data_IF_742048212553
#
_entry.id   IF_742048212553
#
_cell.length_a   1.000
_cell.length_b   1.000
_cell.length_c   1.000
_cell.angle_alpha   90.00
_cell.angle_beta   90.00
_cell.angle_gamma   90.00
#
_symmetry.space_group_name_H-M   'P 1'
#
loop_
_entity.id
_entity.type
_entity.pdbx_description
1 polymer ?
#
# COMPACT_ATOMS: atom_id res chain seq x y z
N UNK A 1 -16.20 -4.44 -4.15
CA UNK A 1 -15.05 -3.06 -4.62
C UNK A 1 -13.88 -2.81 -4.15
N UNK A 2 -12.75 -2.28 -4.36
CA UNK A 2 -11.64 -2.20 -3.84
C UNK A 2 -11.04 -0.98 -3.58
N UNK A 3 -9.85 -0.55 -3.21
CA UNK A 3 -9.36 1.17 -3.36
C UNK A 3 -7.85 0.14 -3.26
N UNK A 4 -6.93 0.77 -4.03
CA UNK A 4 -5.49 0.56 -3.83
C UNK A 4 -4.87 2.46 -3.62
N UNK A 5 -4.31 2.76 -2.07
CA UNK A 5 -3.62 3.87 -1.61
C UNK A 5 -2.38 4.31 -1.88
N UNK A 6 -2.08 5.36 -2.95
CA UNK A 6 -0.60 5.50 -3.51
C UNK A 6 -0.23 4.21 -4.72
N UNK A 7 -1.49 3.87 -5.48
CA UNK A 7 -0.70 2.90 -6.61
C UNK A 7 0.00 3.27 -7.58
N UNK A 8 0.72 4.43 -7.33
CA UNK A 8 1.91 5.11 -8.20
C UNK A 8 1.69 4.83 -10.10
N UNK A 9 1.96 3.73 -10.81
CA UNK A 9 1.56 3.74 -12.01
C UNK A 9 0.29 2.79 -12.21
N UNK A 10 0.14 2.73 -11.71
CA UNK A 10 -1.19 1.07 -11.17
C UNK A 10 -0.64 -0.17 -11.88
N UNK A 11 0.71 -0.37 -11.39
CA UNK A 11 1.02 -1.77 -10.96
C UNK A 11 0.17 -2.76 -10.61
N UNK A 12 -0.64 -2.75 -9.83
CA UNK A 12 -1.60 -3.45 -9.34
C UNK A 12 -3.30 -3.61 -9.87
N UNK A 13 -3.34 -2.78 -10.71
CA UNK A 13 -4.49 -2.80 -11.00
C UNK A 13 -5.35 -3.79 -11.81
N UNK A 14 -3.86 -4.80 -12.71
CA UNK A 14 -4.27 -5.56 -12.88
C UNK A 14 -4.43 -6.77 -12.68
N UNK A 15 -3.70 -6.95 -10.79
CA UNK A 15 -3.79 -8.25 -10.31
C UNK A 15 -4.96 -9.12 -10.48
N UNK A 16 -6.48 -8.37 -10.43
CA UNK A 16 -7.85 -9.37 -10.88
C UNK A 16 -8.13 -9.57 -12.22
N UNK A 17 -7.48 -9.00 -13.17
CA UNK A 17 -8.13 -9.40 -14.64
C UNK A 17 -7.54 -10.80 -14.82
N UNK A 18 -5.82 -11.46 -14.28
CA UNK A 18 -5.81 -12.79 -14.10
C UNK A 18 -6.44 -14.08 -13.26
N UNK A 19 -8.16 -13.10 -12.36
CA UNK A 19 -7.57 -14.32 -11.94
C UNK A 19 -9.37 -14.05 -12.78
N UNK A 20 -10.06 -13.74 -13.45
CA UNK A 20 -11.17 -13.83 -13.79
C UNK A 20 -11.40 -15.41 -14.57
N UNK A 21 -10.48 -16.13 -14.76
CA UNK A 21 -10.82 -17.51 -15.98
C UNK A 21 -11.65 -18.17 -15.63
N UNK A 22 -12.13 -18.45 -13.75
CA UNK A 22 -12.99 -19.20 -12.95
C UNK A 22 -14.51 -19.02 -13.10
N UNK A 23 -15.58 -19.86 -12.62
CA UNK A 23 -16.85 -19.74 -12.21
C UNK A 23 -17.15 -18.74 -11.67
N UNK A 24 -16.49 -18.14 -10.38
CA UNK A 24 -16.37 -17.61 -8.99
C UNK A 24 -16.52 -15.73 -9.54
N UNK A 25 -16.85 -15.64 -10.96
CA UNK A 25 -17.20 -14.15 -11.26
C UNK A 25 -18.10 -13.40 -11.88
N UNK A 26 -19.73 -13.86 -11.01
CA UNK A 26 -20.96 -13.26 -11.41
C UNK A 26 -21.02 -11.90 -11.02
N UNK A 27 -20.04 -11.35 -10.33
CA UNK A 27 -19.83 -9.98 -9.73
C UNK A 27 -18.92 -8.99 -10.26
N UNK A 28 -19.32 -8.02 -10.62
CA UNK A 28 -18.32 -6.81 -11.30
C UNK A 28 -17.44 -6.85 -10.20
N UNK A 29 -15.81 -6.36 -10.38
CA UNK A 29 -14.77 -5.69 -10.06
C UNK A 29 -15.17 -4.79 -9.77
N UNK A 30 -14.81 -3.91 -8.92
CA UNK A 30 -14.95 -2.12 -8.85
C UNK A 30 -13.31 -2.14 -8.24
N UNK A 31 -12.51 -1.51 -8.78
CA UNK A 31 -11.12 -1.03 -8.17
C UNK A 31 -10.84 0.28 -8.33
N UNK A 32 -11.01 1.08 -7.49
CA UNK A 32 -10.17 2.63 -7.64
C UNK A 32 -9.63 2.37 -6.70
N UNK A 33 -8.61 3.20 -7.54
CA UNK A 33 -6.96 3.59 -7.38
C UNK A 33 -6.22 5.10 -7.51
N UNK A 34 -5.52 5.66 -6.52
CA UNK A 34 -5.06 7.41 -6.38
C UNK A 34 -4.44 6.91 -5.66
N UNK A 35 -3.22 8.18 -6.02
CA UNK A 35 -1.64 8.64 -5.64
C UNK A 35 -1.65 10.16 -5.96
N UNK A 36 -1.11 11.26 -4.82
CA UNK A 36 -0.56 12.01 -4.89
C UNK A 36 0.00 12.68 -6.40
N UNK A 37 0.51 11.97 -6.84
CA UNK A 37 1.47 12.51 -8.24
C UNK A 37 0.53 12.39 -9.40
N UNK A 38 0.22 13.71 -9.75
CA UNK A 38 -0.95 13.61 -11.10
C UNK A 38 -0.05 12.62 -12.11
N UNK A 39 1.66 12.84 -12.58
CA UNK A 39 2.37 12.34 -13.95
C UNK A 39 2.14 10.32 -13.52
N UNK A 40 1.74 9.99 -12.41
CA UNK A 40 1.73 8.89 -11.85
C UNK A 40 0.37 8.32 -12.53
N UNK A 41 -0.35 9.23 -11.61
CA UNK A 41 -1.84 9.01 -11.90
C UNK A 41 -2.22 8.71 -13.61
N UNK A 42 -1.56 9.22 -14.43
CA UNK A 42 -1.62 9.90 -15.99
C UNK A 42 -1.42 8.48 -16.78
N UNK A 43 0.19 8.02 -15.78
CA UNK A 43 0.52 6.81 -16.56
C UNK A 43 -0.39 5.80 -16.34
N UNK A 44 -1.29 5.56 -15.00
CA UNK A 44 -1.70 4.34 -14.60
C UNK A 44 -3.36 4.80 -15.33
N UNK A 45 -3.20 5.47 -15.90
CA UNK A 45 -4.70 5.39 -16.77
C UNK A 45 -4.28 4.61 -18.05
N UNK A 46 -3.33 5.74 -18.69
CA UNK A 46 -2.33 4.72 -19.91
C UNK A 46 -2.27 3.13 -19.69
N UNK A 47 -1.88 2.86 -18.36
CA UNK A 47 -2.39 1.33 -18.51
C UNK A 47 -3.31 0.77 -18.69
N UNK A 48 -4.39 1.16 -18.46
CA UNK A 48 -5.88 0.54 -18.40
C UNK A 48 -5.79 -0.84 -20.03
N UNK A 49 -6.06 -1.40 -19.76
CA UNK A 49 -6.79 -2.79 -21.03
C UNK A 49 -7.53 -1.93 -21.83
N UNK A 50 -7.20 -1.30 -22.83
CA UNK A 50 -7.99 -1.08 -24.13
C UNK A 50 -9.35 -1.32 -24.19
N UNK A 51 -9.47 -2.90 -24.22
CA UNK A 51 -10.44 -3.88 -24.19
C UNK A 51 -10.77 -4.63 -22.89
N UNK A 52 -11.26 -3.90 -21.71
CA UNK A 52 -11.17 -4.20 -20.43
C UNK A 52 -12.70 -5.03 -20.04
N UNK A 53 -12.46 -6.29 -19.72
CA UNK A 53 -13.89 -7.23 -19.30
C UNK A 53 -14.87 -6.38 -18.97
N UNK A 54 -16.26 -7.03 -19.28
CA UNK A 54 -17.24 -6.37 -19.29
C UNK A 54 -17.42 -5.60 -17.92
N UNK A 55 -17.08 -6.65 -16.99
CA UNK A 55 -17.69 -6.57 -15.52
C UNK A 55 -15.99 -6.30 -14.61
N UNK A 56 -14.85 -5.67 -15.44
CA UNK A 56 -13.83 -4.69 -14.75
C UNK A 56 -14.13 -3.71 -14.80
N UNK A 57 -14.31 -2.88 -13.91
CA UNK A 57 -14.06 -1.29 -13.77
C UNK A 57 -13.02 -0.97 -13.20
N UNK A 58 -12.01 0.13 -13.37
CA UNK A 58 -10.86 0.44 -13.21
C UNK A 58 -11.32 1.94 -13.24
N UNK A 59 -10.60 2.61 -12.14
CA UNK A 59 -10.70 4.49 -11.84
C UNK A 59 -9.07 4.51 -11.55
N UNK A 60 -8.86 6.04 -11.46
CA UNK A 60 -7.30 6.23 -10.95
C UNK A 60 -8.20 7.81 -10.67
N UNK A 61 -7.60 8.32 -9.45
CA UNK A 61 -7.90 9.68 -8.88
C UNK A 61 -6.40 10.25 -8.21
N UNK A 62 -6.61 11.35 -8.45
CA UNK A 62 -5.32 12.06 -7.72
C UNK A 62 -6.15 12.50 -6.05
N UNK A 63 -5.54 11.58 -5.25
CA UNK A 63 -5.82 11.64 -3.92
C UNK A 63 -4.29 11.76 -2.93
N UNK A 64 -4.51 11.87 -1.86
CA UNK A 64 -3.63 11.90 -0.23
C UNK A 64 -4.21 10.64 0.14
N UNK A 65 -2.96 9.62 0.14
CA UNK A 65 -3.17 8.36 1.00
C UNK A 65 -3.66 8.74 2.60
N UNK A 66 -3.02 9.63 3.52
CA UNK A 66 -3.50 10.30 4.40
C UNK A 66 -5.04 10.80 4.97
N UNK A 67 -5.42 11.66 3.46
CA UNK A 67 -6.67 11.77 3.56
C UNK A 67 -7.46 11.53 2.49
N UNK A 68 -8.06 10.50 1.74
CA UNK A 68 -8.24 10.47 0.45
C UNK A 68 -9.56 10.72 -0.33
N UNK A 69 -10.53 11.86 1.00
CA UNK A 69 -11.58 12.16 0.41
C UNK A 69 -13.09 10.88 0.13
N UNK A 70 -12.15 9.37 -0.06
CA UNK A 70 -13.69 8.63 0.02
C UNK A 70 -14.51 8.82 0.98
N UNK A 71 -15.56 8.09 0.91
CA UNK A 71 -16.07 7.55 1.57
C UNK A 71 -16.08 6.56 2.88
N UNK A 72 -15.88 6.63 3.60
CA UNK A 72 -15.77 5.65 4.88
C UNK A 72 -17.14 3.90 4.74
N UNK A 73 -16.12 3.09 5.20
CA UNK A 73 -17.19 1.92 5.19
C UNK A 73 -17.56 1.35 3.81
N UNK A 74 -17.31 1.73 3.05
CA UNK A 74 -17.60 0.83 1.44
C UNK A 74 -17.18 -0.12 0.35
N UNK A 75 -15.68 0.07 0.78
CA UNK A 75 -15.00 -0.89 0.20
C UNK A 75 -14.74 -2.59 1.07
N UNK A 76 -14.71 -3.56 -0.10
CA UNK A 76 -14.82 -4.41 0.36
C UNK A 76 -13.61 -4.76 1.01
N UNK A 77 -12.10 -4.17 0.36
CA UNK A 77 -11.03 -4.39 0.66
C UNK A 77 -10.43 -2.82 0.39
N UNK A 78 -8.81 -2.54 0.77
CA UNK A 78 -8.33 -1.35 0.43
C UNK A 78 -6.91 -2.42 0.90
N UNK A 79 -5.64 -1.62 -0.24
CA UNK A 79 -4.59 -1.93 -0.64
C UNK A 79 -3.46 -0.63 -0.27
N UNK A 80 -2.67 -0.94 0.37
CA UNK A 80 -1.32 0.13 0.38
C UNK A 80 -0.22 -0.86 0.43
N UNK A 81 0.77 -0.51 -0.64
CA UNK A 81 1.75 -1.35 -1.24
C UNK A 81 2.70 -0.12 -1.78
N UNK A 82 3.92 -0.63 -1.03
CA UNK A 82 4.86 0.27 -1.44
C UNK A 82 4.55 2.16 -0.98
N UNK A 83 3.81 2.39 -0.06
CA UNK A 83 3.31 3.75 0.07
C UNK A 83 3.51 4.20 1.37
N UNK A 84 3.21 3.11 2.36
CA UNK A 84 3.44 4.03 4.05
C UNK A 84 4.56 4.04 4.45
N UNK A 85 5.88 3.42 3.68
CA UNK A 85 7.34 3.82 3.90
C UNK A 85 7.65 5.03 3.27
N UNK A 86 7.12 5.71 2.80
CA UNK A 86 7.61 6.88 2.62
C UNK A 86 6.92 8.14 3.40
N UNK A 87 6.45 7.63 4.28
CA UNK A 87 5.40 8.84 5.61
C UNK A 87 7.06 9.27 6.43
N UNK A 88 7.31 10.47 6.63
CA UNK A 88 8.66 10.24 7.14
C UNK A 88 8.18 10.58 8.80
N UNK A 89 7.47 10.87 9.46
CA UNK A 89 7.08 10.42 11.02
C UNK A 89 6.02 9.26 11.02
N UNK A 90 5.98 8.82 12.18
CA UNK A 90 5.15 7.60 12.90
C UNK A 90 3.74 8.10 12.89
N UNK A 91 3.07 9.36 13.00
CA UNK A 91 1.66 9.89 12.75
C UNK A 91 1.39 9.70 11.40
N UNK A 92 2.37 9.97 10.61
CA UNK A 92 1.78 9.95 9.07
C UNK A 92 1.41 8.63 9.06
N UNK A 93 2.48 7.55 9.17
CA UNK A 93 2.36 6.38 8.68
C UNK A 93 0.82 5.57 9.90
N UNK A 94 0.92 5.95 11.06
CA UNK A 94 -0.34 5.87 11.79
C UNK A 94 -2.18 6.65 11.21
N UNK A 95 -1.63 7.57 10.54
CA UNK A 95 -3.07 8.16 10.07
C UNK A 95 -3.47 7.33 8.55
N UNK A 96 -2.13 6.66 7.76
CA UNK A 96 -2.09 5.60 6.65
C UNK A 96 -2.94 4.67 6.95
N UNK A 97 -2.58 4.31 8.22
CA UNK A 97 -3.22 2.80 8.62
C UNK A 97 -4.81 2.92 9.05
N UNK A 98 -4.98 4.03 9.65
CA UNK A 98 -6.29 4.67 10.09
C UNK A 98 -7.15 4.75 9.18
N UNK A 99 -6.88 5.22 7.82
CA UNK A 99 -7.22 5.63 6.80
C UNK A 99 -8.21 4.23 6.29
N UNK A 100 -6.97 3.47 5.49
CA UNK A 100 -7.05 2.21 5.46
C UNK A 100 -8.23 1.69 6.61
N UNK A 101 -8.37 1.52 7.78
CA UNK A 101 -9.26 1.18 8.83
C UNK A 101 -10.53 1.95 7.92
N UNK A 102 -10.64 3.03 8.12
CA UNK A 102 -11.78 4.00 8.08
C UNK A 102 -12.60 3.26 6.33
N UNK A 103 -11.91 3.12 5.46
CA UNK A 103 -12.08 2.84 4.20
C UNK A 103 -13.02 1.50 4.10
N UNK A 104 -12.41 0.51 4.86
CA UNK A 104 -13.10 -0.42 4.38
C UNK A 104 -14.57 -0.97 4.94
N UNK A 105 -15.51 -1.90 4.19
CA UNK A 105 -16.63 -2.08 5.21
C UNK A 105 -16.34 -3.25 6.42
N UNK A 106 -16.74 -2.68 7.52
CA UNK A 106 -16.10 -4.05 8.49
C UNK A 106 -17.27 -5.24 8.34
N UNK A 107 -16.44 -6.39 8.76
CA UNK A 107 -17.30 -7.59 8.01
C UNK A 107 -17.38 -8.07 10.15
N UNK A 108 -18.35 -9.09 9.83
CA UNK A 108 -18.83 -9.57 10.89
C UNK A 108 -17.85 -10.68 10.99
N UNK A 109 -17.95 -10.67 12.82
CA UNK A 109 -16.64 -11.75 13.44
C UNK A 109 -16.66 -13.01 12.98
N UNK A 110 -17.66 -13.77 12.95
CA UNK A 110 -17.40 -15.67 12.18
C UNK A 110 -16.69 -15.42 10.59
N UNK A 111 -16.28 -14.18 10.06
CA UNK A 111 -15.65 -14.22 8.73
C UNK A 111 -14.05 -14.06 8.94
N UNK A 112 -13.53 -13.99 10.39
CA UNK A 112 -12.44 -14.12 10.55
C UNK A 112 -11.98 -15.12 10.08
N UNK A 113 -10.53 -15.12 9.54
CA UNK A 113 -9.92 -16.50 8.93
C UNK A 113 -10.57 -17.14 7.68
N UNK A 114 -11.74 -17.03 7.29
CA UNK A 114 -12.47 -17.68 6.22
C UNK A 114 -12.20 -17.68 5.09
N UNK A 115 -10.78 -16.92 4.95
CA UNK A 115 -10.60 -16.37 3.57
C UNK A 115 -11.69 -15.49 2.43
N UNK A 116 -12.69 -15.31 3.13
CA UNK A 116 -14.54 -15.12 2.41
C UNK A 116 -14.77 -12.98 2.97
N UNK A 117 -15.38 -12.64 2.03
CA UNK A 117 -16.33 -11.51 2.69
C UNK A 117 -15.27 -10.21 2.37
N UNK A 118 -15.90 -9.28 3.04
CA UNK A 118 -15.25 -8.13 3.34
C UNK A 118 -14.44 -7.59 4.09
N UNK A 119 -13.70 -6.51 4.55
CA UNK A 119 -13.34 -5.74 5.68
C UNK A 119 -11.76 -6.67 5.60
N UNK A 120 -11.12 -6.44 4.68
CA UNK A 120 -9.98 -6.83 4.83
C UNK A 120 -8.71 -5.11 4.29
N UNK A 121 -7.79 -5.06 4.90
CA UNK A 121 -7.05 -4.23 4.30
C UNK A 121 -5.42 -4.84 3.83
N UNK A 122 -4.68 -4.96 3.10
CA UNK A 122 -2.95 -5.02 2.88
C UNK A 122 -2.45 -4.07 3.02
N UNK A 123 -1.05 -4.39 3.85
CA UNK A 123 -0.08 -3.09 3.65
C UNK A 123 1.37 -3.90 3.41
N UNK A 124 1.72 -3.19 2.54
CA UNK A 124 3.08 -3.74 1.96
C UNK A 124 4.38 -2.53 1.97
N UNK A 125 5.29 -3.43 2.99
CA UNK A 125 6.65 -2.17 3.26
C UNK A 125 7.92 -2.45 3.10
N UNK A 126 8.88 -1.77 2.97
CA UNK A 126 10.14 -2.42 3.08
C UNK A 126 10.75 -2.55 4.18
N UNK A 127 11.27 -3.55 4.52
CA UNK A 127 11.89 -4.66 5.56
C UNK A 127 13.40 -3.76 5.58
N UNK A 128 13.67 -3.47 7.32
CA UNK A 128 15.00 -3.10 7.45
C UNK A 128 15.85 -4.75 7.54
N UNK A 129 15.30 -5.87 7.66
CA UNK A 129 15.77 -7.16 7.84
C UNK A 129 16.01 -7.42 5.71
N UNK A 130 17.14 -7.02 5.21
CA UNK A 130 17.19 -7.31 4.37
C UNK A 130 17.71 -8.86 4.00
N UNK A 131 17.14 -9.93 3.82
CA UNK A 131 18.05 -11.57 3.76
C UNK A 131 17.90 -11.88 2.24
N UNK A 132 19.14 -12.64 2.08
CA UNK A 132 19.59 -13.47 0.98
C UNK A 132 19.73 -12.41 -0.38
N UNK A 133 20.01 -12.75 -1.36
CA UNK A 133 20.75 -12.85 -2.77
C UNK A 133 19.77 -11.51 -3.38
N UNK A 134 18.58 -11.27 -3.06
CA UNK A 134 18.04 -10.38 -3.24
C UNK A 134 18.18 -8.60 -2.58
N UNK A 135 19.04 -8.20 -1.21
CA UNK A 135 19.51 -7.63 -0.98
C UNK A 135 19.45 -6.37 -1.72
N UNK A 136 19.08 -5.29 -1.22
CA UNK A 136 18.95 -3.98 -1.48
C UNK A 136 20.05 -3.07 -0.97
N UNK A 137 20.93 -2.60 -1.85
CA UNK A 137 22.04 -1.62 -1.44
C UNK A 137 21.24 -0.20 -0.81
N UNK A 138 20.98 0.14 0.81
CA UNK A 138 20.90 1.45 0.83
C UNK A 138 22.08 2.01 0.61
N UNK A 139 22.40 3.34 0.29
CA UNK A 139 23.43 4.23 0.17
C UNK A 139 23.34 4.80 2.05
N UNK A 140 23.92 4.14 3.04
CA UNK A 140 23.97 4.34 4.13
C UNK A 140 24.17 5.79 4.43
N UNK A 141 25.30 6.45 3.74
CA UNK A 141 25.87 7.52 3.96
C UNK A 141 24.84 9.10 3.89
N UNK A 142 23.54 9.07 3.35
CA UNK A 142 22.95 9.94 3.25
C UNK A 142 21.90 10.26 4.34
N UNK A 143 21.53 9.60 5.12
CA UNK A 143 21.04 8.97 6.83
C UNK A 143 21.80 9.81 7.38
N UNK A 144 21.86 11.54 7.23
CA UNK A 144 23.09 11.89 8.26
C UNK A 144 22.67 12.03 9.38
N UNK A 145 23.83 11.54 10.62
CA UNK A 145 23.90 11.28 12.26
C UNK A 145 23.91 10.05 12.30
N UNK A 146 24.66 9.13 12.44
CA UNK A 146 25.03 7.34 13.13
C UNK A 146 25.21 6.22 12.16
N UNK A 147 25.34 5.65 13.06
CA UNK A 147 25.93 4.01 12.36
C UNK A 147 25.01 3.64 11.49
N UNK A 148 25.76 4.14 10.07
CA UNK A 148 24.31 3.21 9.30
C UNK A 148 23.78 2.45 9.11
N UNK A 149 24.35 1.58 9.67
CA UNK A 149 23.72 -0.19 9.61
C UNK A 149 22.53 -0.16 11.21
N UNK A 150 22.34 0.97 11.72
CA UNK A 150 21.24 1.01 12.37
C UNK A 150 20.27 1.90 12.10
N UNK A 151 20.08 2.49 10.87
CA UNK A 151 19.37 3.74 10.57
C UNK A 151 18.28 2.85 9.96
N UNK A 152 17.03 3.74 10.41
CA UNK A 152 15.58 2.93 9.82
C UNK A 152 15.30 4.03 8.55
N UNK A 153 15.38 5.03 8.80
CA UNK A 153 15.28 6.07 7.72
C UNK A 153 16.61 6.22 6.91
N UNK A 154 16.00 6.29 5.54
CA UNK A 154 17.32 6.40 4.53
C UNK A 154 16.52 7.31 3.36
N UNK A 155 17.42 7.76 2.91
CA UNK A 155 17.63 8.31 1.26
C UNK A 155 17.63 7.35 0.18
N UNK A 156 17.13 7.06 -0.31
CA UNK A 156 17.54 6.21 -1.78
C UNK A 156 17.63 7.15 -3.08
N UNK A 157 18.66 6.84 -3.74
CA UNK A 157 18.64 7.59 -4.78
C UNK A 157 17.77 7.19 -5.84
N UNK A 158 17.42 7.92 -6.69
CA UNK A 158 16.32 7.42 -7.86
C UNK A 158 16.85 8.59 -9.21
N UNK A 159 17.47 8.19 -9.86
CA UNK A 159 18.21 8.13 -11.04
C UNK A 159 16.54 8.66 -12.27
N UNK A 160 16.32 9.75 -12.78
CA UNK A 160 15.60 9.98 -14.10
C UNK A 160 16.20 9.55 -15.02
N UNK A 161 15.73 8.22 -15.88
CA UNK A 161 16.18 7.85 -16.74
C UNK A 161 15.59 8.54 -17.55
N UNK A 162 16.39 10.11 -18.83
CA UNK A 162 15.86 10.76 -19.24
C UNK A 162 15.94 10.18 -21.08
N UNK A 163 14.71 9.55 -21.50
CA UNK A 163 14.93 9.31 -22.78
C UNK A 163 14.63 10.91 -23.47
N UNK A 164 15.86 10.98 -24.18
CA UNK A 164 15.73 12.02 -24.93
C UNK A 164 15.99 14.14 -24.39
N UNK A 165 16.97 13.80 -23.53
CA UNK A 165 18.04 15.18 -23.92
C UNK A 165 19.53 14.51 -24.00
N UNK A 166 20.48 15.63 -24.63
CA UNK A 166 21.63 15.79 -24.88
C UNK A 166 22.54 15.90 -23.84
N UNK A 167 21.87 16.44 -22.57
CA UNK A 167 22.68 17.18 -21.01
C UNK A 167 22.62 15.58 -20.78
N UNK A 168 24.30 15.68 -20.27
CA UNK A 168 24.87 14.53 -19.84
C UNK A 168 24.48 14.33 -18.02
N UNK A 169 24.04 15.06 -17.62
CA UNK A 169 23.51 15.55 -15.91
C UNK A 169 22.66 14.45 -16.01
N UNK A 170 22.42 13.22 -14.86
CA UNK A 170 21.86 12.65 -14.65
C UNK A 170 21.22 13.19 -13.30
N UNK A 171 19.56 13.91 -13.17
CA UNK A 171 19.01 14.00 -12.15
C UNK A 171 18.69 13.16 -11.21
N UNK A 172 19.56 13.52 -10.10
CA UNK A 172 19.14 12.55 -9.43
C UNK A 172 18.54 12.91 -8.03
N UNK A 173 16.91 12.49 -7.93
CA UNK A 173 16.43 12.53 -6.69
C UNK A 173 16.31 11.89 -5.53
N UNK A 174 16.88 11.94 -4.17
CA UNK A 174 16.55 11.19 -3.34
C UNK A 174 15.09 11.05 -2.84
N UNK A 175 14.24 9.89 -2.18
CA UNK A 175 13.35 9.69 -1.93
C UNK A 175 13.50 9.21 -0.58
N UNK A 176 12.87 9.57 0.62
CA UNK A 176 12.93 9.19 1.85
C UNK A 176 12.39 7.80 1.86
N UNK A 177 12.43 6.63 2.63
CA UNK A 177 12.20 5.52 2.83
C UNK A 177 12.54 5.27 4.42
N UNK A 178 11.24 4.75 4.90
CA UNK A 178 11.09 4.28 6.62
C UNK A 178 11.30 2.55 6.45
N UNK A 179 12.19 2.17 6.90
CA UNK A 179 12.33 0.76 6.72
C UNK A 179 12.22 -0.15 8.04
N UNK A 180 11.12 -0.89 7.82
CA UNK A 180 10.32 -1.58 9.12
C UNK A 180 11.39 -2.13 9.06
N UNK A 181 11.11 -2.88 10.78
CA UNK A 181 11.78 -3.70 11.24
C UNK A 181 10.58 -4.99 11.88
N UNK A 182 10.73 -6.02 11.97
CA UNK A 182 9.91 -7.00 12.51
C UNK A 182 9.19 -6.85 13.57
N UNK A 183 8.21 -6.87 13.31
CA UNK A 183 6.99 -6.58 14.22
C UNK A 183 6.81 -5.13 14.33
N UNK A 184 7.24 -4.15 13.93
CA UNK A 184 6.77 -2.98 13.90
C UNK A 184 5.38 -2.66 12.79
N UNK A 185 5.47 -3.44 12.13
CA UNK A 185 4.34 -3.18 11.00
C UNK A 185 2.88 -3.32 11.88
N UNK A 186 2.94 -4.88 12.38
CA UNK A 186 1.93 -4.96 13.71
C UNK A 186 1.52 -4.31 14.82
N UNK A 187 2.59 -4.01 15.23
CA UNK A 187 2.37 -2.64 16.32
C UNK A 187 1.59 -0.88 15.47
N UNK A 188 2.62 -0.73 14.22
CA UNK A 188 1.38 0.49 14.12
C UNK A 188 0.18 0.51 13.68
N UNK A 189 -0.37 -0.99 13.10
CA UNK A 189 -1.74 -1.65 12.65
C UNK A 189 -2.56 -1.35 14.00
N UNK A 190 -1.77 -2.07 15.37
CA UNK A 190 -2.24 -2.01 16.52
C UNK A 190 -2.73 -0.89 17.01
N UNK A 191 -1.47 0.36 17.15
CA UNK A 191 -1.84 1.41 17.59
C UNK A 191 -2.63 1.95 16.73
N UNK A 192 -3.18 1.90 15.33
CA UNK A 192 -4.10 2.87 14.74
C UNK A 192 -5.47 2.09 14.91
N UNK A 193 -5.60 0.81 15.19
CA UNK A 193 -6.83 -0.02 15.55
C UNK A 193 -7.11 0.91 16.72
N UNK A 194 -6.64 1.21 17.55
CA UNK A 194 -6.72 1.87 19.13
C UNK A 194 -7.98 2.97 18.77
N UNK A 195 -7.28 4.20 17.72
CA UNK A 195 -8.39 4.92 17.59
C UNK A 195 -10.08 4.51 17.11
N UNK A 196 -10.20 3.36 17.25
CA UNK A 196 -11.51 3.09 16.78
C UNK A 196 -12.21 2.01 17.88
N UNK A 197 -11.82 1.48 18.75
CA UNK A 197 -11.87 0.85 19.87
C UNK A 197 -12.97 1.35 20.66
N UNK A 198 -13.15 2.39 20.52
CA UNK A 198 -14.91 3.07 21.25
C UNK A 198 -15.66 2.72 20.56
N UNK A 199 -15.88 2.57 19.03
CA UNK A 199 -17.33 2.54 18.22
C UNK A 199 -17.25 1.20 17.75
N UNK A 200 -16.28 0.38 18.78
CA UNK A 200 -16.77 -1.35 18.34
C UNK A 200 -16.14 -2.11 17.34
N UNK A 201 -15.46 -0.95 16.72
CA UNK A 201 -14.35 -1.55 15.74
C UNK A 201 -13.59 -2.39 16.25
N UNK A 202 -12.68 -4.15 15.63
CA UNK A 202 -11.26 -4.11 16.08
C UNK A 202 -10.72 -4.90 14.71
N UNK A 203 -9.47 -4.64 14.89
CA UNK A 203 -8.79 -5.26 13.83
C UNK A 203 -7.96 -6.44 13.78
N UNK A 204 -8.15 -7.38 13.09
CA UNK A 204 -7.71 -8.98 13.31
C UNK A 204 -6.42 -9.26 12.68
N UNK A 205 -5.07 -9.54 12.47
CA UNK A 205 -4.37 -10.19 11.58
C UNK A 205 -4.71 -11.28 11.36
N UNK A 206 -4.60 -11.41 9.99
CA UNK A 206 -5.39 -12.85 9.14
C UNK A 206 -4.21 -13.74 8.70
N UNK A 207 -3.39 -12.63 8.41
CA UNK A 207 -1.94 -13.73 7.32
C UNK A 207 -1.27 -12.46 7.43
N UNK A 208 0.34 -12.51 7.11
CA UNK A 208 1.75 -11.86 7.37
C UNK A 208 3.13 -12.39 7.27
N UNK A 209 3.87 -11.76 6.68
CA UNK A 209 5.39 -12.33 6.77
C UNK A 209 6.53 -11.14 6.25
N UNK A 210 7.41 -12.14 5.99
CA UNK A 210 8.53 -11.08 5.14
C UNK A 210 8.39 -11.76 3.67
N UNK A 211 8.78 -11.04 2.99
CA UNK A 211 9.14 -11.30 1.33
C UNK A 211 10.02 -10.78 0.89
N UNK A 212 10.96 -11.88 0.35
CA UNK A 212 12.07 -10.63 -0.85
C UNK A 212 12.11 -9.02 -0.34
N UNK A 213 12.68 -8.94 0.88
CA UNK A 213 13.21 -7.88 1.91
C UNK A 213 12.05 -7.03 1.96
N UNK A 214 10.80 -7.52 2.44
CA UNK A 214 9.47 -6.94 2.58
C UNK A 214 8.80 -6.76 3.40
N UNK A 215 8.15 -6.90 4.44
CA UNK A 215 6.96 -7.03 5.73
C UNK A 215 5.96 -6.92 5.18
N UNK A 216 4.97 -7.54 5.28
CA UNK A 216 3.40 -7.47 4.51
C UNK A 216 2.83 -7.99 5.56
N UNK A 217 1.23 -7.66 5.39
CA UNK A 217 0.28 -8.21 5.91
C UNK A 217 -1.17 -7.73 5.56
N UNK A 218 -1.89 -8.94 5.93
CA UNK A 218 -3.57 -8.50 5.87
C UNK A 218 -4.47 -8.54 6.89
N UNK A 219 -4.93 -7.89 7.54
CA UNK A 219 -5.78 -7.66 8.24
C UNK A 219 -6.97 -7.58 8.11
N UNK A 220 -8.12 -7.41 9.11
CA UNK A 220 -9.87 -7.80 8.98
C UNK A 220 -10.51 -6.82 9.61
N UNK A 221 -11.06 -5.93 9.33
CA UNK A 221 -11.79 -5.14 10.28
C UNK A 221 -12.67 -5.73 10.90
N UNK A 222 -13.22 -5.42 11.87
CA UNK A 222 -14.52 -6.35 12.18
C UNK A 222 -15.52 -5.48 13.08
N UNK A 223 -16.95 -5.60 13.17
CA UNK A 223 -17.56 -5.33 13.88
C UNK A 223 -17.86 -5.85 15.08
N UNK A 224 -18.24 -5.62 16.54
CA UNK A 224 -18.66 -6.59 17.71
C UNK A 224 -20.15 -6.18 17.60
#
# INVERSE_FOLDING_TARGET
MGVDLGCGNGKYLHLRSALGSGEATKNSLVTLCSDRCLPLIQTAQHNFPQNPPRRLIQEVAVADALCSGYRGGVFDYALSIATIHHFSTPERRRHAIEELIRLVKPAPEGLVGTGRGCGRFMVYVWAFEQRGAGRRLFDAQLAGHGDATKAQDVLVPWVRTAQHTDDQKQDVHHRYYHLFREHELDELVNDAAQYYADSGIRVVKESGGWEKGNWWGVWRVVQR
#
